data_IF_760949406750
#
_entry.id   IF_760949406750
#
_cell.length_a   1.000
_cell.length_b   1.000
_cell.length_c   1.000
_cell.angle_alpha   90.00
_cell.angle_beta   90.00
_cell.angle_gamma   90.00
#
_symmetry.space_group_name_H-M   'P 1'
#
loop_
_entity.id
_entity.type
_entity.pdbx_description
1 polymer ?
#
# COMPACT_ATOMS: atom_id res chain seq x y z
N UNK A 1 14.26 24.20 10.56
CA UNK A 1 15.66 23.60 10.10
C UNK A 1 15.05 22.21 8.55
N UNK A 2 15.87 22.22 7.98
CA UNK A 2 15.54 21.40 6.78
C UNK A 2 16.14 20.03 6.98
N UNK A 3 15.23 18.89 6.94
CA UNK A 3 16.17 17.54 7.65
C UNK A 3 16.80 17.72 6.22
N UNK A 4 18.24 16.98 6.10
CA UNK A 4 19.13 16.32 5.47
C UNK A 4 18.83 15.54 4.65
N UNK A 5 19.28 15.30 3.54
CA UNK A 5 19.02 14.48 2.41
C UNK A 5 19.54 13.23 2.79
N UNK A 6 19.31 12.15 2.64
CA UNK A 6 19.95 10.83 2.91
C UNK A 6 21.25 10.60 2.08
N UNK A 7 22.46 10.14 3.38
CA UNK A 7 23.68 10.20 2.60
C UNK A 7 23.67 9.14 1.21
N UNK A 8 23.25 8.42 1.49
CA UNK A 8 23.04 7.66 -0.15
C UNK A 8 22.79 8.75 -1.22
N UNK A 9 21.67 9.41 -1.08
CA UNK A 9 21.09 10.01 -2.28
C UNK A 9 22.48 10.89 -2.04
N UNK A 10 22.75 12.07 -1.42
CA UNK A 10 24.23 12.77 -1.54
C UNK A 10 25.27 12.22 -2.21
N UNK A 11 25.79 10.82 -1.95
CA UNK A 11 26.88 10.04 -2.46
C UNK A 11 26.34 10.04 -3.98
N UNK A 12 25.46 8.93 -4.16
CA UNK A 12 25.29 8.36 -5.45
C UNK A 12 24.59 9.29 -6.58
N UNK A 13 23.39 10.07 -6.10
CA UNK A 13 22.61 10.23 -7.31
C UNK A 13 23.37 12.35 -6.90
N UNK A 14 24.06 12.90 -6.08
CA UNK A 14 23.90 14.27 -5.80
C UNK A 14 26.08 13.87 -6.09
N UNK A 15 26.36 12.95 -6.70
CA UNK A 15 28.02 12.91 -6.18
C UNK A 15 28.70 13.42 -5.57
N UNK A 16 28.43 13.40 -4.24
CA UNK A 16 28.69 14.03 -3.50
C UNK A 16 29.42 13.82 -1.70
N UNK A 17 30.45 12.92 -2.18
CA UNK A 17 30.78 11.69 -1.10
C UNK A 17 31.21 12.88 0.06
N UNK A 18 31.76 13.49 0.13
CA UNK A 18 32.26 14.59 1.33
C UNK A 18 31.27 14.82 1.85
N UNK A 19 30.01 15.41 1.41
CA UNK A 19 28.99 16.12 2.55
C UNK A 19 28.30 14.58 3.22
N UNK A 20 27.90 13.32 2.03
CA UNK A 20 27.31 12.11 2.75
C UNK A 20 28.88 12.05 3.67
N UNK A 21 29.50 11.74 3.69
CA UNK A 21 30.55 11.25 4.73
C UNK A 21 30.31 12.82 6.04
N UNK A 22 30.41 13.73 5.49
CA UNK A 22 30.24 14.25 6.61
C UNK A 22 28.79 14.17 7.40
N UNK A 23 27.57 13.75 6.73
CA UNK A 23 26.36 13.83 7.37
C UNK A 23 26.48 12.20 8.52
N UNK A 24 26.68 11.36 7.55
CA UNK A 24 27.24 9.98 8.22
C UNK A 24 27.79 9.97 9.40
N UNK A 25 29.32 10.86 9.82
CA UNK A 25 29.57 10.68 10.56
C UNK A 25 29.16 11.50 12.08
N UNK A 26 28.10 12.25 11.61
CA UNK A 26 27.13 12.94 12.65
C UNK A 26 26.14 11.84 13.15
N UNK A 27 25.74 11.09 12.47
CA UNK A 27 24.63 10.38 12.62
C UNK A 27 25.36 9.00 13.52
N UNK A 28 26.47 8.48 13.06
CA UNK A 28 27.52 7.67 13.66
C UNK A 28 28.11 7.65 14.67
N UNK A 29 28.44 9.07 14.95
CA UNK A 29 29.72 9.35 15.49
C UNK A 29 30.81 8.97 15.42
N UNK A 30 31.49 8.35 14.12
CA UNK A 30 32.39 7.79 13.97
C UNK A 30 32.86 9.24 12.84
N UNK A 31 34.42 9.22 12.82
CA UNK A 31 34.86 9.79 11.52
C UNK A 31 35.26 8.94 10.35
N UNK A 32 34.30 9.22 9.36
CA UNK A 32 34.28 8.86 7.70
C UNK A 32 35.05 9.41 7.05
N UNK A 33 35.73 8.58 6.09
CA UNK A 33 36.42 9.86 5.02
C UNK A 33 35.83 9.23 3.96
N UNK A 34 36.01 10.87 3.32
CA UNK A 34 34.98 10.59 2.41
C UNK A 34 35.92 10.11 0.85
N UNK A 35 35.26 9.04 0.84
CA UNK A 35 35.96 7.73 -0.68
C UNK A 35 35.20 8.71 -2.13
N UNK A 36 35.34 9.83 -2.84
CA UNK A 36 35.04 10.17 -3.81
C UNK A 36 35.40 9.20 -4.72
N UNK A 37 36.54 8.65 -4.78
CA UNK A 37 37.24 8.11 -6.30
C UNK A 37 36.05 6.99 -6.37
N UNK A 38 35.43 6.17 -4.86
CA UNK A 38 34.70 5.51 -4.99
C UNK A 38 33.09 5.21 -5.75
N UNK A 39 32.77 6.44 -5.24
CA UNK A 39 31.55 7.39 -5.25
C UNK A 39 31.55 7.73 -6.94
N UNK A 40 32.56 8.20 -7.21
CA UNK A 40 32.40 8.34 -9.16
C UNK A 40 32.71 7.31 -9.75
N UNK A 41 33.23 6.07 -9.46
CA UNK A 41 33.19 5.02 -10.34
C UNK A 41 32.20 4.65 -10.18
N UNK A 42 31.37 4.20 -8.78
CA UNK A 42 29.91 3.99 -8.85
C UNK A 42 28.83 4.68 -9.63
N UNK A 43 29.30 5.74 -10.18
CA UNK A 43 28.34 6.74 -10.65
C UNK A 43 28.59 6.72 -11.92
N UNK A 44 29.35 5.71 -12.49
CA UNK A 44 29.81 5.84 -14.32
C UNK A 44 29.70 4.19 -14.18
N UNK A 45 29.24 3.53 -13.51
CA UNK A 45 29.23 2.03 -14.24
C UNK A 45 27.61 2.16 -15.13
N UNK A 46 27.96 1.80 -16.07
CA UNK A 46 26.73 1.48 -17.18
C UNK A 46 25.74 1.03 -17.02
N UNK A 47 25.59 -0.19 -16.06
CA UNK A 47 24.52 -0.81 -15.45
C UNK A 47 23.87 -0.23 -14.32
N UNK A 48 24.47 1.28 -13.81
CA UNK A 48 23.59 2.25 -13.25
C UNK A 48 23.26 3.41 -14.43
N UNK A 49 23.44 3.10 -15.53
CA UNK A 49 23.05 4.30 -16.85
C UNK A 49 21.54 4.04 -17.56
N UNK A 50 20.72 2.92 -16.97
CA UNK A 50 19.62 3.07 -17.80
C UNK A 50 18.04 3.84 -16.55
N UNK A 51 17.45 4.15 -17.43
CA UNK A 51 16.28 5.15 -17.41
C UNK A 51 14.87 4.07 -17.31
N UNK A 52 13.63 4.68 -16.64
CA UNK A 52 12.63 4.19 -16.32
C UNK A 52 12.00 3.47 -17.93
N UNK A 53 12.20 4.10 -19.26
CA UNK A 53 11.57 3.45 -19.94
C UNK A 53 12.37 2.62 -20.58
N UNK A 54 13.72 2.27 -19.99
CA UNK A 54 14.45 1.65 -20.88
C UNK A 54 13.88 -0.24 -20.51
N UNK A 55 14.51 -1.05 -21.30
CA UNK A 55 14.28 -2.67 -21.62
C UNK A 55 15.01 -3.20 -20.05
N UNK A 56 15.65 -2.71 -19.96
CA UNK A 56 16.45 -2.71 -18.72
C UNK A 56 15.88 -2.19 -17.48
N UNK A 57 15.05 -1.79 -17.26
CA UNK A 57 13.94 -1.52 -15.95
C UNK A 57 13.41 -2.30 -16.30
N UNK A 58 12.59 -2.53 -17.61
CA UNK A 58 11.25 -3.30 -17.14
C UNK A 58 11.59 -4.70 -16.89
N UNK A 59 12.89 -5.01 -17.64
CA UNK A 59 13.04 -6.48 -17.13
C UNK A 59 13.53 -6.57 -15.70
N UNK A 60 14.71 -5.79 -14.76
CA UNK A 60 14.60 -6.34 -13.49
C UNK A 60 13.57 -5.51 -12.54
N UNK A 61 12.94 -4.23 -12.73
CA UNK A 61 11.42 -3.51 -11.92
C UNK A 61 10.68 -3.47 -12.22
N UNK A 62 10.35 -3.86 -13.44
CA UNK A 62 8.84 -3.78 -14.38
C UNK A 62 7.76 -4.91 -13.77
N UNK A 63 8.29 -5.81 -13.16
CA UNK A 63 7.17 -6.79 -12.16
C UNK A 63 6.83 -6.17 -10.96
N UNK A 64 7.73 -5.75 -10.32
CA UNK A 64 7.69 -5.17 -9.29
C UNK A 64 7.22 -4.01 -9.36
N UNK A 65 7.06 -2.94 -10.14
CA UNK A 65 6.47 -1.81 -10.80
C UNK A 65 5.10 -2.17 -10.82
N UNK A 66 4.88 -3.30 -11.59
CA UNK A 66 3.33 -3.45 -11.60
C UNK A 66 2.95 -4.72 -10.41
N UNK A 67 3.28 -4.79 -9.37
CA UNK A 67 2.94 -5.62 -8.15
C UNK A 67 2.44 -4.49 -6.98
N UNK A 68 3.49 -3.42 -7.40
CA UNK A 68 2.83 -2.21 -6.27
C UNK A 68 2.11 -1.39 -6.60
N UNK A 69 1.67 -0.73 -8.19
CA UNK A 69 1.27 -0.44 -8.56
C UNK A 69 -0.61 -0.77 -8.33
N UNK A 70 -0.85 -2.65 -8.87
CA UNK A 70 -1.63 -2.84 -8.67
C UNK A 70 -2.40 -3.34 -7.44
N UNK A 71 -1.05 -3.63 -6.20
CA UNK A 71 -1.86 -3.83 -4.69
C UNK A 71 -1.83 -2.14 -4.48
N UNK A 72 -1.58 -1.26 -4.46
CA UNK A 72 -2.21 0.10 -4.49
C UNK A 72 -3.43 0.55 -4.93
N UNK A 73 -3.49 0.51 -6.14
CA UNK A 73 -4.56 0.70 -6.90
C UNK A 73 -5.69 -0.51 -6.31
N UNK A 74 -5.59 -1.88 -6.02
CA UNK A 74 -6.69 -2.64 -5.87
C UNK A 74 -6.81 -2.18 -3.96
N UNK A 75 -6.29 -1.73 -2.99
CA UNK A 75 -6.56 -1.83 -2.36
C UNK A 75 -7.28 -0.39 -2.05
N UNK A 76 -6.77 0.93 -2.59
CA UNK A 76 -7.42 1.74 -3.11
C UNK A 76 -9.21 1.71 -3.18
N UNK A 77 -9.43 1.40 -3.54
CA UNK A 77 -10.36 0.74 -4.45
C UNK A 77 -11.33 0.22 -3.01
N UNK A 78 -10.80 -1.20 -2.21
CA UNK A 78 -11.42 -1.47 -0.96
C UNK A 78 -12.00 -0.73 -0.16
N UNK A 79 -10.63 -0.07 0.23
CA UNK A 79 -10.39 1.20 1.42
C UNK A 79 -11.08 2.36 1.33
N UNK A 80 -10.85 2.74 0.12
CA UNK A 80 -11.60 4.17 0.38
C UNK A 80 -13.35 4.06 0.11
N UNK A 81 -13.69 2.90 -0.54
CA UNK A 81 -15.23 2.78 -1.10
C UNK A 81 -15.76 2.01 0.33
N UNK A 82 -15.34 1.82 1.10
CA UNK A 82 -15.54 1.04 2.59
C UNK A 82 -15.44 2.17 3.48
N UNK A 83 -14.60 2.93 3.50
CA UNK A 83 -14.62 4.07 4.37
C UNK A 83 -15.47 5.38 4.19
N UNK A 84 -15.47 5.75 2.63
CA UNK A 84 -16.25 6.82 1.90
C UNK A 84 -18.01 6.39 2.60
N UNK A 85 -18.54 5.37 2.08
CA UNK A 85 -19.74 4.91 2.66
C UNK A 85 -19.91 4.02 3.06
N UNK A 86 -19.66 3.96 4.82
CA UNK A 86 -20.05 3.72 6.36
C UNK A 86 -20.99 3.94 6.06
N UNK A 87 -21.53 5.58 6.11
CA UNK A 87 -23.00 5.82 6.26
C UNK A 87 -24.02 4.73 5.71
N UNK A 88 -23.89 4.42 4.43
CA UNK A 88 -24.69 4.06 3.37
C UNK A 88 -24.99 2.93 3.83
N UNK A 89 -23.60 1.65 3.95
CA UNK A 89 -23.57 0.55 4.22
C UNK A 89 -24.25 0.54 5.86
N UNK A 90 -24.19 1.55 6.57
CA UNK A 90 -25.28 1.05 7.96
C UNK A 90 -26.36 1.27 7.91
N UNK A 91 -26.97 2.10 6.85
CA UNK A 91 -28.18 2.58 6.60
C UNK A 91 -29.11 1.27 6.11
N UNK A 92 -27.77 0.67 5.16
CA UNK A 92 -28.70 -0.64 4.07
C UNK A 92 -28.85 -1.62 5.09
N UNK A 93 -27.91 -1.95 5.97
CA UNK A 93 -28.12 -3.18 7.04
C UNK A 93 -29.39 -2.84 8.31
N UNK A 94 -29.72 -1.64 8.32
CA UNK A 94 -30.58 -0.79 8.93
C UNK A 94 -30.17 -0.47 10.79
N UNK A 95 -28.59 -0.90 10.60
CA UNK A 95 -27.86 -0.26 11.90
C UNK A 95 -28.55 1.69 12.21
N UNK A 96 -28.80 2.01 10.87
CA UNK A 96 -29.28 3.27 11.21
C UNK A 96 -30.93 3.73 10.80
N UNK A 97 -31.70 4.14 12.21
CA UNK A 97 -32.82 4.14 11.83
C UNK A 97 -33.44 5.21 10.56
N UNK A 98 -34.28 5.27 9.87
CA UNK A 98 -34.94 5.89 8.72
C UNK A 98 -34.97 7.36 9.14
N UNK A 99 -34.81 8.12 8.37
CA UNK A 99 -34.01 9.81 7.91
C UNK A 99 -35.72 10.02 8.85
N UNK A 100 -36.85 9.74 8.38
CA UNK A 100 -38.10 10.57 9.24
C UNK A 100 -38.21 10.69 10.51
N UNK A 101 -37.71 9.35 10.85
CA UNK A 101 -37.55 9.55 12.31
C UNK A 101 -36.60 9.68 13.64
N UNK A 102 -35.45 10.73 12.89
CA UNK A 102 -34.40 10.69 13.34
C UNK A 102 -33.98 12.32 12.71
N UNK A 103 -33.40 13.18 13.60
CA UNK A 103 -32.71 14.40 13.54
C UNK A 103 -31.68 14.10 12.99
N UNK A 104 -30.56 15.11 11.93
CA UNK A 104 -29.66 15.19 11.17
C UNK A 104 -28.53 15.14 12.36
N UNK A 105 -28.71 16.15 13.68
CA UNK A 105 -27.54 15.76 14.27
C UNK A 105 -27.66 14.66 15.12
N UNK A 106 -28.56 13.75 15.31
CA UNK A 106 -28.51 12.50 15.93
C UNK A 106 -28.12 11.65 14.69
N UNK A 107 -28.16 11.73 13.57
CA UNK A 107 -27.87 10.53 12.71
C UNK A 107 -26.28 11.16 12.93
N UNK A 108 -26.01 12.04 12.44
CA UNK A 108 -24.34 12.55 12.82
C UNK A 108 -23.77 12.13 13.98
N UNK A 109 -24.23 11.92 14.75
CA UNK A 109 -23.60 11.58 16.12
C UNK A 109 -23.62 10.15 16.51
N UNK A 110 -24.94 9.37 15.99
CA UNK A 110 -24.22 7.91 15.69
C UNK A 110 -23.75 7.56 14.67
N UNK A 111 -23.46 7.67 13.46
CA UNK A 111 -22.06 7.68 12.44
C UNK A 111 -21.01 7.71 13.09
N UNK A 112 -20.35 9.10 13.79
CA UNK A 112 -19.38 9.50 14.27
C UNK A 112 -18.92 8.47 15.20
N UNK A 113 -20.01 8.00 16.28
CA UNK A 113 -19.46 7.46 16.97
C UNK A 113 -19.43 5.66 16.55
N UNK A 114 -19.85 5.31 15.39
CA UNK A 114 -19.64 3.99 15.02
C UNK A 114 -17.89 4.05 14.44
N UNK A 115 -17.82 5.47 13.89
CA UNK A 115 -16.60 5.30 13.11
C UNK A 115 -16.10 5.91 13.62
N UNK A 116 -15.73 6.57 15.14
CA UNK A 116 -14.78 6.55 16.26
C UNK A 116 -14.38 5.32 17.00
N UNK A 117 -15.40 4.32 17.20
CA UNK A 117 -14.72 3.05 17.43
C UNK A 117 -14.12 2.18 16.52
N UNK A 118 -14.58 1.71 15.63
CA UNK A 118 -13.66 1.34 14.23
C UNK A 118 -12.68 2.00 14.34
N UNK A 119 -12.24 3.12 14.38
CA UNK A 119 -10.96 4.11 14.40
C UNK A 119 -10.08 3.59 15.71
N UNK A 120 -10.44 3.41 16.35
CA UNK A 120 -10.01 3.06 18.07
C UNK A 120 -9.37 1.76 17.80
N UNK A 121 -10.68 0.39 17.74
CA UNK A 121 -10.64 -0.55 17.61
C UNK A 121 -10.00 -1.92 16.19
N UNK A 122 -10.00 -0.86 15.51
CA UNK A 122 -9.78 -1.24 14.08
C UNK A 122 -8.09 -0.67 13.50
N UNK A 123 -8.51 0.46 12.95
CA UNK A 123 -7.55 1.62 12.51
C UNK A 123 -6.63 1.30 13.10
N UNK A 124 -6.75 2.19 14.14
CA UNK A 124 -5.38 2.76 15.32
C UNK A 124 -4.03 1.50 15.65
N UNK A 125 -5.12 0.62 16.04
CA UNK A 125 -4.65 -0.86 16.41
C UNK A 125 -3.66 -1.45 15.18
N UNK A 126 -4.71 -1.24 14.18
CA UNK A 126 -3.76 -1.84 13.52
C UNK A 126 -2.11 -1.43 12.52
N UNK A 127 -2.63 0.09 13.12
CA UNK A 127 -1.07 0.50 12.37
C UNK A 127 -0.18 0.04 13.57
N UNK A 128 -0.18 0.17 14.39
CA UNK A 128 0.95 -0.16 15.52
C UNK A 128 0.98 -1.80 15.68
N UNK A 129 0.41 -2.74 15.20
CA UNK A 129 0.78 -4.03 14.69
C UNK A 129 1.19 -4.08 13.81
N UNK A 130 1.45 -3.41 12.81
CA UNK A 130 2.33 -3.29 12.04
C UNK A 130 3.57 -2.51 12.11
N UNK A 131 4.02 -1.42 13.00
CA UNK A 131 5.02 -0.96 13.42
C UNK A 131 5.99 -1.93 14.09
N UNK A 132 5.16 -2.27 14.98
CA UNK A 132 5.63 -3.81 16.00
C UNK A 132 6.30 -5.18 15.11
N UNK A 133 5.69 -5.41 13.84
CA UNK A 133 5.98 -6.52 13.17
C UNK A 133 6.35 -6.30 11.89
N UNK A 134 6.34 -5.36 11.29
CA UNK A 134 7.27 -5.12 10.03
C UNK A 134 8.23 -5.33 9.51
N UNK A 135 9.50 -5.28 10.44
CA UNK A 135 10.72 -5.86 10.54
C UNK A 135 10.72 -7.22 11.24
N UNK A 136 9.88 -8.24 11.96
CA UNK A 136 10.28 -9.64 12.21
C UNK A 136 9.30 -10.06 11.81
N UNK A 137 8.15 -10.06 10.43
CA UNK A 137 7.36 -11.10 9.79
C UNK A 137 8.05 -10.75 8.52
N UNK A 138 7.81 -9.35 7.80
CA UNK A 138 8.03 -9.02 6.92
C UNK A 138 7.22 -7.90 5.90
N UNK A 139 7.41 -7.37 5.32
CA UNK A 139 6.54 -6.49 4.17
C UNK A 139 5.73 -7.60 3.50
N UNK A 140 5.76 -8.10 2.85
CA UNK A 140 4.75 -9.36 1.81
C UNK A 140 4.01 -10.21 2.50
N UNK A 141 4.82 -10.85 3.71
CA UNK A 141 4.02 -11.98 4.52
C UNK A 141 2.80 -11.02 4.89
N UNK A 142 3.10 -9.57 5.58
CA UNK A 142 1.71 -9.00 6.11
C UNK A 142 0.74 -8.49 5.30
N UNK A 143 1.40 -7.95 3.98
CA UNK A 143 0.13 -7.69 2.84
C UNK A 143 -0.46 -8.47 2.23
N UNK A 144 0.05 -10.37 2.13
CA UNK A 144 -0.48 -11.08 1.65
C UNK A 144 -1.64 -11.59 2.88
N UNK A 145 -1.19 -11.89 4.44
CA UNK A 145 -2.45 -11.74 5.49
C UNK A 145 -3.14 -10.94 5.51
N UNK A 146 -2.72 -9.31 5.16
CA UNK A 146 -3.99 -8.19 5.21
C UNK A 146 -5.04 -8.31 3.87
N UNK A 147 -4.85 -8.58 2.13
CA UNK A 147 -5.31 -9.00 1.65
C UNK A 147 -5.97 -10.49 1.71
N UNK A 148 -5.78 -11.23 2.60
CA UNK A 148 -6.15 -12.45 2.88
C UNK A 148 -7.54 -11.98 3.97
N UNK A 149 -7.34 -11.88 5.31
CA UNK A 149 -8.54 -11.45 5.82
C UNK A 149 -9.57 -10.80 5.73
N UNK A 150 -8.96 -9.39 4.74
CA UNK A 150 -9.82 -8.16 4.17
C UNK A 150 -10.63 -8.98 3.48
N UNK A 151 -10.37 -10.20 2.38
CA UNK A 151 -11.24 -10.55 1.86
C UNK A 151 -11.91 -11.51 2.47
N UNK A 152 -11.82 -12.44 3.56
CA UNK A 152 -12.65 -13.22 4.62
C UNK A 152 -13.60 -12.09 5.36
N UNK A 153 -13.12 -11.08 5.81
CA UNK A 153 -14.19 -10.12 6.53
C UNK A 153 -14.79 -9.25 5.18
N UNK A 154 -15.09 -9.38 3.94
CA UNK A 154 -15.65 -8.75 3.01
C UNK A 154 -16.39 -9.74 2.53
N UNK A 155 -16.42 -11.33 2.29
CA UNK A 155 -17.49 -12.34 2.24
C UNK A 155 -18.00 -12.69 3.10
N UNK A 156 -17.65 -12.21 4.42
CA UNK A 156 -18.42 -12.82 5.77
C UNK A 156 -19.51 -11.62 6.05
N UNK A 157 -19.12 -10.43 5.62
CA UNK A 157 -20.34 -9.33 5.77
C UNK A 157 -20.93 -10.09 4.48
N UNK A 158 -21.15 -10.35 3.38
CA UNK A 158 -21.60 -10.24 2.28
C UNK A 158 -22.49 -11.04 1.70
N UNK A 159 -21.68 -13.02 2.50
CA UNK A 159 -23.05 -13.58 2.34
C UNK A 159 -23.88 -14.12 2.95
N UNK A 160 -23.63 -13.92 4.21
CA UNK A 160 -25.04 -14.15 5.19
C UNK A 160 -25.60 -12.24 5.35
N UNK A 161 -25.40 -11.61 4.24
CA UNK A 161 -26.07 -10.59 4.52
C UNK A 161 -27.50 -9.90 5.15
N UNK A 162 -28.72 -10.71 5.08
CA UNK A 162 -29.89 -10.96 6.02
C UNK A 162 -29.81 -11.22 7.25
N UNK A 163 -28.50 -11.69 7.42
CA UNK A 163 -28.59 -11.98 9.37
C UNK A 163 -28.13 -10.94 10.37
N UNK A 164 -27.16 -10.29 8.92
CA UNK A 164 -26.19 -9.00 9.93
C UNK A 164 -27.10 -7.99 10.01
N UNK A 165 -28.81 -8.10 9.34
CA UNK A 165 -29.64 -7.00 9.25
C UNK A 165 -30.28 -7.07 11.04
N UNK A 166 -30.12 -8.33 11.28
CA UNK A 166 -30.80 -8.23 12.58
C UNK A 166 -30.11 -8.66 13.94
N UNK A 167 -28.47 -8.93 13.93
CA UNK A 167 -27.12 -8.86 14.45
C UNK A 167 -26.44 -7.50 14.22
N UNK A 168 -26.52 -6.33 14.26
CA UNK A 168 -25.58 -5.38 13.91
C UNK A 168 -24.62 -5.29 14.92
N UNK A 169 -24.80 -5.30 15.89
CA UNK A 169 -22.82 -5.59 16.45
C UNK A 169 -22.04 -6.41 15.84
N UNK A 170 -22.54 -7.42 15.88
CA UNK A 170 -21.52 -8.75 14.74
C UNK A 170 -20.82 -7.86 13.31
N UNK A 171 -21.71 -6.82 13.24
CA UNK A 171 -21.75 -6.41 11.60
C UNK A 171 -20.42 -5.37 12.03
N UNK A 172 -20.31 -4.56 13.10
CA UNK A 172 -20.10 -3.29 13.17
C UNK A 172 -18.43 -4.16 13.84
N UNK A 173 -18.41 -5.49 14.21
CA UNK A 173 -17.20 -5.87 14.80
C UNK A 173 -16.22 -6.40 13.31
N UNK A 174 -16.80 -7.70 12.87
CA UNK A 174 -16.71 -7.81 11.11
C UNK A 174 -16.18 -6.82 10.13
N UNK A 175 -16.70 -5.43 10.13
CA UNK A 175 -16.43 -4.59 9.32
C UNK A 175 -15.06 -3.93 10.31
N UNK A 176 -14.88 -3.59 11.15
CA UNK A 176 -13.75 -3.22 12.15
C UNK A 176 -12.70 -3.98 11.64
N UNK A 177 -12.90 -5.17 11.96
CA UNK A 177 -11.94 -6.05 11.68
C UNK A 177 -10.98 -6.09 10.13
N UNK A 178 -12.09 -6.06 8.90
CA UNK A 178 -11.56 -5.21 7.44
C UNK A 178 -10.59 -4.14 7.97
N UNK A 179 -10.77 -3.12 8.72
CA UNK A 179 -9.87 -2.24 8.99
C UNK A 179 -8.62 -1.95 9.13
N UNK A 180 -8.75 -3.13 10.78
CA UNK A 180 -7.79 -3.86 11.26
C UNK A 180 -6.63 -4.31 10.39
N UNK A 181 -7.01 -5.16 9.48
CA UNK A 181 -6.25 -5.77 8.23
C UNK A 181 -5.89 -4.83 7.44
N UNK A 182 -6.55 -4.41 7.06
CA UNK A 182 -6.35 -3.19 5.69
C UNK A 182 -5.15 -2.61 6.55
N UNK A 183 -5.14 -1.81 7.92
CA UNK A 183 -3.75 -1.15 8.21
C UNK A 183 -3.24 -2.65 8.61
N UNK A 184 -2.94 -3.26 9.15
CA UNK A 184 -1.82 -4.73 9.67
C UNK A 184 -2.27 -5.23 8.13
N UNK A 185 -1.78 -5.06 7.59
CA UNK A 185 -1.25 -5.22 6.06
C UNK A 185 -1.62 -4.20 5.11
N UNK A 186 -2.01 -4.22 3.91
CA UNK A 186 -1.69 -3.70 2.72
C UNK A 186 -1.35 -2.12 2.74
N UNK A 187 -2.60 -1.09 3.58
CA UNK A 187 -2.58 0.08 3.83
C UNK A 187 -1.01 0.59 4.27
N UNK A 188 -0.65 -0.08 5.01
CA UNK A 188 0.84 0.75 5.01
C UNK A 188 2.04 -0.04 4.51
N UNK A 189 1.88 -1.60 4.04
CA UNK A 189 2.92 -2.24 3.05
C UNK A 189 2.65 -1.73 1.83
N UNK A 190 1.76 -0.95 1.15
CA UNK A 190 1.80 -0.66 -0.28
C UNK A 190 2.67 0.67 -0.50
N UNK A 191 2.44 1.37 1.00
CA UNK A 191 3.40 2.39 0.87
C UNK A 191 4.85 2.26 1.26
N UNK A 192 5.38 1.68 2.35
CA UNK A 192 6.16 1.53 2.21
C UNK A 192 6.88 0.55 1.42
N UNK A 193 6.58 -0.32 0.67
CA UNK A 193 7.57 -1.41 -0.15
C UNK A 193 7.65 -0.52 -1.43
N UNK A 194 7.47 0.11 -2.23
CA UNK A 194 7.71 1.26 -3.22
C UNK A 194 9.31 1.69 -2.80
N UNK A 195 9.47 2.15 -1.50
CA UNK A 195 10.19 3.26 -1.03
C UNK A 195 11.73 2.47 -0.74
N UNK A 196 11.55 1.00 -0.04
CA UNK A 196 12.32 -0.24 0.10
C UNK A 196 12.76 -0.84 -1.24
N UNK A 197 12.33 -1.19 -2.78
CA UNK A 197 12.55 -1.81 -3.44
C UNK A 197 12.92 -1.29 -4.95
N UNK A 198 12.69 0.15 -4.80
CA UNK A 198 13.42 1.05 -5.99
C UNK A 198 14.85 1.51 -5.81
N UNK A 199 15.09 1.68 -6.75
CA UNK A 199 16.94 2.38 -7.14
C UNK A 199 16.81 3.80 -6.28
N UNK A 200 17.80 4.35 -5.94
CA UNK A 200 17.53 5.63 -5.26
C UNK A 200 17.19 6.76 -6.02
N UNK A 201 18.18 6.79 -7.23
CA UNK A 201 17.73 8.00 -8.21
C UNK A 201 16.63 7.18 -9.16
N UNK A 202 15.93 5.97 -9.03
CA UNK A 202 13.82 6.13 -9.88
C UNK A 202 13.30 5.67 -8.61
N UNK A 203 13.55 5.84 -7.55
CA UNK A 203 12.50 5.37 -5.74
C UNK A 203 11.49 6.58 -6.29
N UNK A 204 11.78 7.97 -6.24
CA UNK A 204 10.88 9.03 -6.17
C UNK A 204 9.61 8.79 -7.27
N UNK A 205 9.91 8.75 -8.70
CA UNK A 205 9.23 8.44 -9.68
C UNK A 205 8.14 7.03 -9.75
N UNK A 206 8.77 5.92 -9.05
CA UNK A 206 7.88 4.80 -9.52
C UNK A 206 7.55 4.79 -8.15
N UNK A 207 7.98 5.21 -6.74
CA UNK A 207 6.73 5.16 -5.92
C UNK A 207 5.44 6.32 -6.36
N UNK A 208 6.25 7.22 -6.75
CA UNK A 208 5.13 8.46 -7.28
C UNK A 208 4.42 7.95 -8.94
N UNK A 209 4.36 6.90 -9.29
CA UNK A 209 3.55 5.95 -10.22
C UNK A 209 2.81 5.34 -9.95
N UNK A 210 3.53 4.75 -8.69
CA UNK A 210 2.31 3.57 -7.51
C UNK A 210 0.99 4.23 -6.81
N UNK A 211 1.73 5.56 -6.19
CA UNK A 211 0.82 6.32 -5.62
C UNK A 211 -0.26 6.63 -6.27
N UNK A 212 0.19 7.36 -7.84
CA UNK A 212 -1.20 7.53 -8.66
C UNK A 212 -2.01 6.54 -8.90
N UNK A 213 -1.47 5.28 -9.09
CA UNK A 213 -2.44 4.21 -9.14
C UNK A 213 -2.89 4.02 -7.51
N UNK A 214 -2.84 4.21 -6.75
CA UNK A 214 -3.49 4.10 -5.67
C UNK A 214 -4.58 5.03 -5.87
N UNK A 215 -4.29 6.41 -5.55
CA UNK A 215 -5.25 7.16 -5.93
C UNK A 215 -6.57 7.31 -7.23
N UNK A 216 -5.92 6.50 -8.49
CA UNK A 216 -7.03 6.22 -9.02
C UNK A 216 -7.87 4.65 -8.73
N UNK A 217 -7.01 3.78 -8.15
CA UNK A 217 -8.06 3.00 -7.29
C UNK A 217 -9.15 3.78 -6.65
N UNK A 218 -8.56 5.05 -5.30
CA UNK A 218 -9.38 5.64 -4.32
C UNK A 218 -10.76 6.36 -5.44
N UNK A 219 -10.27 6.41 -6.61
CA UNK A 219 -11.25 7.66 -7.64
C UNK A 219 -12.33 6.13 -8.14
N UNK A 220 -11.54 5.62 -8.90
CA UNK A 220 -12.39 4.22 -9.36
C UNK A 220 -13.41 3.64 -8.15
N UNK A 221 -13.16 3.23 -6.81
CA UNK A 221 -13.82 2.46 -5.92
C UNK A 221 -14.62 3.62 -5.52
N UNK A 222 -14.66 5.24 -5.31
CA UNK A 222 -15.48 6.40 -4.56
C UNK A 222 -16.57 6.46 -5.68
N UNK A 223 -16.53 6.24 -6.40
CA UNK A 223 -17.33 6.41 -8.20
C UNK A 223 -18.38 4.88 -8.09
N UNK A 224 -17.55 4.23 -8.57
CA UNK A 224 -17.94 2.81 -9.03
C UNK A 224 -18.91 2.05 -7.76
N UNK A 225 -18.03 2.25 -6.53
CA UNK A 225 -19.50 1.90 -5.15
C UNK A 225 -20.63 2.57 -5.60
N UNK A 226 -20.42 3.57 -5.15
CA UNK A 226 -21.21 4.99 -5.16
C UNK A 226 -22.73 4.37 -6.39
N UNK A 227 -22.36 3.99 -7.54
CA UNK A 227 -23.14 3.56 -8.37
C UNK A 227 -23.47 1.98 -8.40
N UNK A 228 -22.76 1.06 -8.10
CA UNK A 228 -23.06 -0.28 -7.92
C UNK A 228 -24.01 -0.30 -6.85
N UNK A 229 -23.23 0.56 -5.11
CA UNK A 229 -24.06 0.14 -4.12
C UNK A 229 -26.09 0.56 -3.98
N UNK A 230 -26.16 1.31 -5.25
CA UNK A 230 -27.42 1.66 -5.99
C UNK A 230 -28.49 0.53 -5.52
N UNK A 231 -29.62 0.71 -5.08
CA UNK A 231 -30.83 -0.05 -4.90
C UNK A 231 -31.08 -0.92 -6.36
N UNK A 232 -31.08 -2.01 -6.20
CA UNK A 232 -31.88 -3.06 -7.49
C UNK A 232 -33.08 -2.28 -8.53
N UNK A 233 -33.68 -2.11 -7.21
CA UNK A 233 -35.32 -1.81 -7.69
C UNK A 233 -35.44 -0.03 -7.65
N UNK A 234 -36.17 0.31 -8.75
CA UNK A 234 -36.03 1.80 -9.64
C UNK A 234 -36.60 2.88 -8.51
N UNK A 235 -37.42 2.50 -7.84
CA UNK A 235 -38.22 2.77 -6.78
C UNK A 235 -37.75 3.54 -5.35
N UNK A 236 -36.32 2.78 -5.16
CA UNK A 236 -35.74 3.03 -3.87
C UNK A 236 -34.22 3.46 -4.26
N UNK A 237 -34.13 3.92 -5.96
CA UNK A 237 -32.50 4.78 -6.16
C UNK A 237 -32.76 6.23 -5.78
N UNK A 238 -31.47 6.31 -5.20
CA UNK A 238 -31.35 7.80 -4.85
C UNK A 238 -31.78 8.60 -5.94
N UNK A 239 -32.23 9.97 -6.03
CA UNK A 239 -32.51 10.92 -7.22
C UNK A 239 -31.31 11.57 -7.74
N UNK A 240 -31.04 11.07 -8.99
CA UNK A 240 -29.90 11.29 -10.17
C UNK A 240 -28.98 9.63 -10.38
N UNK A 241 -29.21 8.92 -9.95
CA UNK A 241 -28.85 7.49 -10.18
C UNK A 241 -29.19 6.74 -11.08
N UNK A 242 -28.78 5.33 -11.34
CA UNK A 242 -29.27 4.63 -12.14
C UNK A 242 -29.61 3.51 -11.06
N UNK A 243 -29.90 2.33 -11.61
CA UNK A 243 -30.41 1.22 -10.50
C UNK A 243 -28.61 0.43 -10.24
N UNK A 244 -28.65 0.14 -9.33
CA UNK A 244 -26.70 -0.31 -9.06
C UNK A 244 -27.39 -2.18 -9.07
N UNK A 245 -26.05 -2.75 -8.43
CA UNK A 245 -26.19 -4.00 -7.84
C UNK A 245 -26.61 -4.42 -6.61
N UNK A 246 -26.89 -3.17 -5.64
CA UNK A 246 -27.01 -3.46 -4.20
C UNK A 246 -26.26 -2.93 -3.51
N UNK A 247 -25.69 -3.25 -2.05
CA UNK A 247 -25.19 -2.90 -1.02
C UNK A 247 -24.07 -3.93 -0.98
N UNK A 248 -24.98 -5.25 -1.06
CA UNK A 248 -24.75 -6.92 -1.00
C UNK A 248 -24.30 -7.46 -2.03
N UNK A 249 -23.91 -7.20 -3.08
CA UNK A 249 -23.06 -7.44 -4.34
C UNK A 249 -22.22 -6.70 -4.22
N UNK A 250 -22.43 -4.93 -4.01
CA UNK A 250 -20.82 -4.60 -4.19
C UNK A 250 -20.42 -4.55 -3.06
N UNK A 251 -20.68 -5.28 -1.95
CA UNK A 251 -19.62 -5.99 -0.74
C UNK A 251 -18.93 -7.08 -1.36
N UNK A 252 -19.36 -7.49 -1.79
CA UNK A 252 -19.26 -9.18 -2.63
C UNK A 252 -17.73 -8.75 -3.58
N UNK A 253 -18.21 -7.48 -4.18
CA UNK A 253 -17.27 -7.17 -5.54
C UNK A 253 -15.77 -6.68 -4.47
N UNK A 254 -16.49 -5.80 -3.89
CA UNK A 254 -14.69 -5.24 -2.61
C UNK A 254 -14.15 -6.76 -2.02
N UNK A 255 -14.75 -7.55 -2.09
CA UNK A 255 -14.50 -8.97 -1.54
C UNK A 255 -13.27 -9.56 -2.51
N UNK A 256 -13.58 -9.59 -3.71
CA UNK A 256 -13.18 -10.06 -4.89
C UNK A 256 -12.29 -8.76 -5.30
N UNK A 257 -12.23 -7.54 -5.51
CA UNK A 257 -10.50 -6.56 -5.32
C UNK A 257 -10.16 -7.13 -4.22
N UNK A 258 -10.52 -7.03 -2.91
CA UNK A 258 -9.23 -7.93 -2.51
C UNK A 258 -8.61 -9.31 -2.19
N UNK A 259 -9.20 -9.93 -3.16
CA UNK A 259 -8.32 -11.54 -3.61
C UNK A 259 -7.65 -11.45 -4.29
N UNK A 260 -8.12 -10.50 -5.80
CA UNK A 260 -7.21 -10.11 -6.54
C UNK A 260 -5.57 -9.43 -5.96
N UNK A 261 -5.82 -8.38 -5.34
CA UNK A 261 -5.27 -7.71 -4.79
C UNK A 261 -4.00 -8.72 -4.02
N UNK A 262 -4.46 -9.43 -3.22
CA UNK A 262 -3.77 -10.60 -2.59
C UNK A 262 -3.23 -11.73 -3.82
N UNK A 263 -3.33 -11.75 -4.67
CA UNK A 263 -2.59 -12.59 -6.06
C UNK A 263 -1.96 -11.47 -6.57
N UNK A 264 -1.96 -10.40 -6.90
CA UNK A 264 -1.15 -9.31 -7.46
C UNK A 264 0.19 -8.99 -6.37
N UNK A 265 -0.27 -9.54 -5.07
CA UNK A 265 1.03 -9.25 -3.52
C UNK A 265 2.08 -10.45 -4.30
N UNK A 266 1.69 -11.18 -4.69
CA UNK A 266 2.56 -12.67 -5.23
C UNK A 266 3.81 -11.96 -6.02
N UNK A 267 3.84 -10.72 -6.91
CA UNK A 267 4.40 -9.90 -8.19
C UNK A 267 5.38 -9.13 -6.75
N UNK A 268 5.11 -8.91 -5.47
CA UNK A 268 5.91 -7.93 -4.93
C UNK A 268 6.86 -8.65 -4.39
N UNK A 269 8.21 -8.27 -4.48
CA UNK A 269 9.16 -8.87 -3.88
C UNK A 269 9.33 -8.54 -2.11
N UNK A 270 10.04 -9.38 -1.31
CA UNK A 270 10.04 -9.44 0.03
C UNK A 270 11.32 -8.36 0.37
N UNK A 271 11.69 -7.11 0.86
CA UNK A 271 12.37 -6.32 1.11
C UNK A 271 13.15 -6.77 2.18
N UNK A 272 12.77 -7.52 3.23
CA UNK A 272 13.00 -8.02 4.68
C UNK A 272 14.68 -8.92 4.86
N UNK A 273 15.51 -7.76 5.22
CA UNK A 273 16.90 -8.05 5.88
C UNK A 273 17.52 -8.52 4.38
N UNK A 274 17.33 -7.80 3.56
CA UNK A 274 17.97 -7.30 2.01
C UNK A 274 18.48 -6.18 2.03
N UNK A 275 19.69 -5.98 1.99
CA UNK A 275 20.22 -4.65 1.51
C UNK A 275 19.19 -4.02 -0.15
N UNK A 276 19.39 -2.47 -0.38
CA UNK A 276 18.47 -2.19 -1.22
C UNK A 276 19.60 -2.38 -2.64
N UNK A 277 20.61 -2.51 -2.62
CA UNK A 277 21.66 -3.03 -3.36
C UNK A 277 21.82 -4.51 -3.96
N UNK A 278 20.97 -5.23 -2.89
CA UNK A 278 20.72 -6.75 -3.26
C UNK A 278 19.61 -6.83 -4.03
N UNK A 279 18.40 -6.11 -3.44
CA UNK A 279 17.02 -5.66 -4.20
C UNK A 279 17.30 -5.39 -5.73
N UNK A 280 18.16 -4.22 -5.78
CA UNK A 280 18.04 -3.79 -7.25
C UNK A 280 19.15 -4.34 -7.91
N UNK A 281 20.54 -5.24 -7.44
CA UNK A 281 20.91 -6.25 -8.19
C UNK A 281 22.00 -4.94 -8.72
N UNK A 282 22.19 -3.84 -7.97
CA UNK A 282 24.03 -3.44 -8.25
C UNK A 282 25.19 -3.97 -7.29
N UNK A 283 24.43 -5.60 -6.59
CA UNK A 283 25.83 -5.91 -6.13
C UNK A 283 26.40 -7.14 -6.80
N UNK A 284 25.47 -8.10 -8.19
CA UNK A 284 25.61 -8.86 -8.58
C UNK A 284 26.99 -8.53 -9.74
N UNK A 285 27.12 -7.41 -9.94
CA UNK A 285 27.56 -6.72 -10.80
C UNK A 285 29.28 -6.72 -10.67
N UNK A 286 29.49 -6.63 -9.01
CA UNK A 286 30.51 -5.93 -8.67
C UNK A 286 31.57 -7.08 -8.76
N UNK A 287 31.54 -8.40 -8.21
CA UNK A 287 31.83 -9.84 -8.59
C UNK A 287 31.39 -10.30 -9.98
N UNK A 288 31.33 -9.74 -10.51
CA UNK A 288 31.52 -10.41 -12.44
C UNK A 288 32.47 -9.73 -12.94
N UNK A 289 32.63 -8.73 -12.32
CA UNK A 289 33.95 -7.72 -12.88
C UNK A 289 35.47 -8.34 -11.85
N UNK A 290 35.21 -8.59 -10.41
CA UNK A 290 36.36 -9.09 -9.74
C UNK A 290 36.84 -10.43 -10.15
N UNK A 291 35.71 -11.07 -10.81
CA UNK A 291 36.19 -12.53 -11.36
C UNK A 291 36.75 -12.09 -13.15
N UNK A 292 36.56 -11.18 -13.29
CA UNK A 292 37.10 -11.26 -14.95
C UNK A 292 38.56 -10.36 -14.74
N UNK A 293 39.04 -9.88 -13.53
CA UNK A 293 40.08 -9.00 -13.38
C UNK A 293 41.45 -9.60 -12.65
N UNK A 294 41.31 -10.82 -11.88
CA UNK A 294 41.67 -12.22 -11.50
C UNK A 294 42.32 -12.89 -12.31
N UNK A 295 41.46 -13.38 -13.64
CA UNK A 295 42.25 -14.17 -14.21
C UNK A 295 43.08 -14.04 -15.52
N UNK A 296 43.60 -12.17 -15.98
CA UNK A 296 44.71 -12.36 -16.78
C UNK A 296 45.99 -11.82 -15.82
N UNK A 297 46.63 -12.74 -15.02
CA UNK A 297 47.94 -12.16 -14.77
C UNK A 297 48.89 -13.31 -15.64
N UNK A 298 49.85 -13.17 -17.22
CA UNK A 298 50.71 -14.13 -17.38
C UNK A 298 52.27 -14.53 -16.53
N UNK A 299 52.22 -15.25 -16.30
CA UNK A 299 53.85 -15.93 -15.71
C UNK A 299 54.62 -15.81 -17.05
#
# INVERSE_FOLDING_TARGET
MKMPETARYTALVARNAKQAAADMSKVLQVDLNAEQEKVDKIGTEPSNSFGLFSKEFAKRHGLHLLGTTSTWFLLDIAFYSSNLFQKDIFSAIGWLPKAETMSATHEVYRVAKAQTLIALCGTVPGYWFTVAFIDYIGRFVIQLMGFFFMSVFMFALAIPYEHWKTHNAGFLIMYSLTFFFANFGPNATTFVVPAEIFPARLRSTCHGISAAAGKAGAIVGSFGFLYAAQSTHHDKVDKGYPTGIGVKNALLMLGAVNCLGMLFTLLVPEPKGRSLEEITGENEEDNGQQQASVGNVPV
#
